data_IF_359162187774
#
_entry.id   IF_359162187774
#
_cell.length_a   1.000
_cell.length_b   1.000
_cell.length_c   1.000
_cell.angle_alpha   90.00
_cell.angle_beta   90.00
_cell.angle_gamma   90.00
#
_symmetry.space_group_name_H-M   'P 1'
#
loop_
_entity.id
_entity.type
_entity.pdbx_description
1 polymer ?
#
# COMPACT_ATOMS: atom_id res chain seq x y z
N UNK A 1 -24.10 -5.19 -3.90
CA UNK A 1 -24.27 -5.26 -2.46
C UNK A 1 -23.58 -3.79 -1.88
N UNK A 2 -24.19 -2.88 -1.41
CA UNK A 2 -23.59 -1.62 -0.67
C UNK A 2 -22.90 -2.20 0.15
N UNK A 3 -21.79 -2.16 0.78
CA UNK A 3 -20.87 -2.48 2.25
C UNK A 3 -20.54 -0.89 2.82
N UNK A 4 -21.68 -0.48 3.30
CA UNK A 4 -21.91 0.92 3.89
C UNK A 4 -21.48 0.55 5.45
N UNK A 5 -20.15 -0.01 5.95
CA UNK A 5 -19.90 0.22 7.03
C UNK A 5 -19.58 1.56 7.45
N UNK A 6 -20.61 1.74 8.35
CA UNK A 6 -21.01 3.11 9.00
C UNK A 6 -19.86 3.06 10.39
N UNK A 7 -18.22 3.07 10.30
CA UNK A 7 -17.61 3.50 10.74
C UNK A 7 -18.04 4.59 11.38
N UNK A 8 -18.45 4.89 12.82
CA UNK A 8 -18.81 5.84 13.34
C UNK A 8 -17.69 6.95 13.70
N UNK A 9 -17.03 7.92 13.28
CA UNK A 9 -16.40 8.43 13.64
C UNK A 9 -16.88 9.51 14.74
N UNK A 10 -16.86 9.21 15.95
CA UNK A 10 -16.59 9.39 16.90
C UNK A 10 -15.53 10.85 17.22
N UNK A 11 -15.41 11.77 16.96
CA UNK A 11 -14.26 12.93 16.92
C UNK A 11 -13.59 12.61 18.26
N UNK A 12 -12.15 11.42 18.05
CA UNK A 12 -11.86 11.98 19.00
C UNK A 12 -11.24 12.79 19.57
N UNK A 13 -10.90 13.20 21.13
CA UNK A 13 -11.03 14.49 21.35
C UNK A 13 -9.78 14.75 21.33
N UNK A 14 -9.24 15.50 20.75
CA UNK A 14 -7.99 16.76 20.62
C UNK A 14 -6.66 16.78 21.14
N UNK A 15 -6.62 15.39 21.74
CA UNK A 15 -5.47 14.95 22.66
C UNK A 15 -4.16 15.78 22.36
N UNK A 16 -3.33 16.78 23.10
CA UNK A 16 -2.36 17.64 22.76
C UNK A 16 -1.24 16.55 22.08
N UNK A 17 -1.32 16.45 20.41
CA UNK A 17 -0.50 15.66 19.79
C UNK A 17 0.94 16.62 20.32
N UNK A 18 1.88 15.45 20.56
CA UNK A 18 3.66 15.85 21.36
C UNK A 18 4.15 16.13 19.13
N UNK A 19 4.52 17.79 18.72
CA UNK A 19 5.45 18.06 17.65
C UNK A 19 6.51 17.34 17.66
N UNK A 20 7.10 16.71 16.77
CA UNK A 20 8.55 15.99 16.42
C UNK A 20 8.97 16.70 14.92
N UNK A 21 8.85 17.97 14.76
CA UNK A 21 8.98 18.77 13.31
C UNK A 21 10.41 18.17 12.80
N UNK A 22 11.31 17.12 13.90
CA UNK A 22 12.87 17.20 13.04
C UNK A 22 12.80 15.87 12.67
N UNK A 23 12.00 15.02 12.52
CA UNK A 23 11.77 13.67 12.16
C UNK A 23 11.58 14.01 10.82
N UNK A 24 12.02 13.35 9.75
CA UNK A 24 11.62 13.34 8.15
C UNK A 24 11.79 11.61 8.08
N UNK A 25 12.22 10.48 8.84
CA UNK A 25 12.04 9.36 8.52
C UNK A 25 11.85 8.54 9.87
N UNK A 26 11.26 7.64 9.52
CA UNK A 26 10.41 6.79 10.33
C UNK A 26 10.40 5.37 10.15
N UNK A 27 11.16 4.24 11.15
CA UNK A 27 11.15 3.11 10.45
C UNK A 27 10.52 2.34 11.80
N UNK A 28 9.30 1.46 11.81
CA UNK A 28 8.47 0.84 12.69
C UNK A 28 8.96 -0.91 12.16
N UNK A 29 9.12 -0.75 13.00
CA UNK A 29 9.46 -3.02 13.03
C UNK A 29 9.12 -3.47 14.40
N UNK A 30 7.87 -4.49 14.59
CA UNK A 30 7.40 -4.87 15.46
C UNK A 30 7.37 -6.25 15.37
N UNK A 31 7.60 -6.79 16.36
CA UNK A 31 8.20 -8.15 16.87
C UNK A 31 7.47 -8.71 17.64
N UNK A 32 6.72 -9.60 17.29
CA UNK A 32 6.07 -10.76 18.72
C UNK A 32 4.87 -9.83 19.30
N UNK A 33 4.10 -8.97 18.78
CA UNK A 33 3.26 -8.07 19.65
C UNK A 33 1.73 -8.34 19.38
N UNK A 34 0.95 -8.44 20.29
CA UNK A 34 -0.56 -8.83 20.83
C UNK A 34 -0.98 -7.14 20.02
N UNK A 35 -2.06 -7.36 18.65
CA UNK A 35 -2.73 -6.51 18.59
C UNK A 35 -1.93 -5.11 17.83
N UNK A 36 -0.85 -5.16 17.02
CA UNK A 36 0.03 -4.14 16.35
C UNK A 36 -0.17 -2.75 15.76
N UNK A 37 -2.14 -2.93 15.27
CA UNK A 37 -2.63 -1.84 14.65
C UNK A 37 -3.06 -1.01 16.62
N UNK A 38 -3.22 -1.17 17.53
CA UNK A 38 -3.77 -0.67 18.45
C UNK A 38 -2.45 0.17 18.88
N UNK A 39 -0.98 -0.48 19.02
CA UNK A 39 0.04 0.38 19.50
C UNK A 39 0.22 1.12 18.35
N UNK A 40 0.06 1.02 16.83
CA UNK A 40 0.39 2.00 15.64
C UNK A 40 0.11 3.16 15.88
N UNK A 41 -1.30 3.08 15.98
CA UNK A 41 -2.69 4.07 16.39
C UNK A 41 -2.48 4.81 17.70
N UNK A 42 -2.55 4.53 18.50
CA UNK A 42 -2.02 5.10 19.84
C UNK A 42 -0.53 5.58 19.46
N UNK A 43 0.24 5.27 18.83
CA UNK A 43 1.92 5.72 18.82
C UNK A 43 1.73 7.28 18.05
N UNK A 44 1.01 6.95 16.68
CA UNK A 44 0.83 8.13 15.42
C UNK A 44 -0.56 8.30 16.06
N UNK A 45 -1.55 8.28 16.54
CA UNK A 45 -2.00 9.15 17.07
C UNK A 45 -1.83 10.09 17.90
N UNK A 46 -0.53 10.12 19.01
CA UNK A 46 -0.21 10.52 20.11
C UNK A 46 1.14 11.96 19.83
N UNK A 47 1.51 11.43 18.65
CA UNK A 47 2.64 12.53 18.19
C UNK A 47 2.24 12.80 16.54
N UNK A 48 2.29 14.10 16.23
CA UNK A 48 2.57 14.61 15.32
C UNK A 48 3.86 14.83 14.55
N UNK A 49 4.34 13.85 13.07
CA UNK A 49 5.84 13.96 12.35
C UNK A 49 5.11 15.01 11.13
N UNK A 50 5.53 16.82 11.09
CA UNK A 50 4.67 17.54 9.62
C UNK A 50 5.32 16.74 8.75
N UNK A 51 6.67 17.08 8.96
CA UNK A 51 7.98 16.61 8.07
C UNK A 51 8.42 15.68 7.75
N UNK A 52 7.78 14.57 7.84
CA UNK A 52 7.99 12.66 7.68
C UNK A 52 7.80 13.00 6.29
N UNK A 53 8.93 12.25 5.63
CA UNK A 53 9.12 12.31 4.45
C UNK A 53 9.16 10.86 3.57
N UNK A 54 9.45 10.02 4.54
CA UNK A 54 9.72 8.67 4.77
C UNK A 54 9.44 7.43 5.80
N UNK A 55 8.40 6.61 5.53
CA UNK A 55 7.94 5.89 6.65
C UNK A 55 8.28 4.30 5.91
N UNK A 56 9.39 3.39 6.99
CA UNK A 56 9.12 2.34 7.09
C UNK A 56 8.72 1.37 7.92
N UNK A 57 7.93 0.27 7.57
CA UNK A 57 6.74 -0.50 8.36
C UNK A 57 7.26 -2.00 8.39
N UNK A 58 7.52 -2.78 9.17
CA UNK A 58 8.06 -4.12 9.28
C UNK A 58 7.42 -4.58 9.82
N UNK A 59 6.58 -5.75 10.25
CA UNK A 59 5.69 -6.63 10.93
C UNK A 59 6.38 -8.08 10.84
N UNK A 60 7.17 -8.66 11.73
CA UNK A 60 7.56 -9.45 11.51
C UNK A 60 6.93 -11.05 12.58
N UNK A 61 6.67 -12.60 12.40
CA UNK A 61 6.17 -13.31 13.28
C UNK A 61 4.93 -12.76 14.42
N UNK A 62 4.29 -12.82 13.73
CA UNK A 62 2.56 -12.57 14.56
C UNK A 62 2.24 -13.82 14.85
N UNK A 63 2.34 -13.85 16.17
CA UNK A 63 1.47 -15.52 17.08
C UNK A 63 -0.19 -15.61 17.03
N UNK A 64 -0.51 -14.60 16.61
CA UNK A 64 -2.28 -14.33 16.35
C UNK A 64 -2.71 -14.59 14.91
N UNK A 65 -3.50 -15.60 14.96
CA UNK A 65 -4.73 -15.67 13.67
C UNK A 65 -5.40 -14.95 13.03
N UNK A 66 -5.66 -13.70 13.83
CA UNK A 66 -6.11 -12.54 13.91
C UNK A 66 -5.89 -11.82 12.75
N UNK A 67 -6.40 -11.60 11.89
CA UNK A 67 -6.50 -10.88 10.51
C UNK A 67 -6.35 -9.10 10.94
N UNK A 68 -5.19 -8.88 11.16
CA UNK A 68 -4.93 -7.03 11.44
C UNK A 68 -4.43 -6.25 9.81
N UNK A 69 -5.27 -5.33 9.64
CA UNK A 69 -4.72 -4.76 8.66
C UNK A 69 -4.19 -3.12 9.01
N UNK A 70 -3.41 -2.64 8.59
CA UNK A 70 -2.78 -1.53 8.76
C UNK A 70 -3.68 -0.22 8.71
N UNK A 71 -4.32 0.18 10.11
CA UNK A 71 -5.30 1.24 9.98
C UNK A 71 -4.28 2.89 9.76
N UNK A 72 -3.17 2.49 9.44
CA UNK A 72 -1.81 3.44 8.96
C UNK A 72 -2.56 3.75 7.65
N UNK A 73 -3.56 2.96 6.92
CA UNK A 73 -3.45 3.39 5.52
C UNK A 73 -5.51 3.25 5.33
N UNK A 74 -5.70 3.14 6.46
CA UNK A 74 -7.39 3.09 6.15
C UNK A 74 -7.86 4.18 5.30
N UNK A 75 -8.72 4.13 4.87
CA UNK A 75 -9.35 5.91 3.69
C UNK A 75 -9.18 7.18 4.87
N UNK A 76 -9.63 6.86 6.17
CA UNK A 76 -9.83 7.50 6.82
C UNK A 76 -8.57 8.06 7.70
N UNK A 77 -7.20 7.64 7.02
CA UNK A 77 -5.72 7.80 7.82
C UNK A 77 -5.40 8.72 8.35
N UNK A 78 -4.45 8.66 8.59
CA UNK A 78 -3.31 9.78 9.78
C UNK A 78 -3.29 10.96 8.81
N UNK A 79 -3.81 11.93 8.69
CA UNK A 79 -4.02 13.09 7.91
C UNK A 79 -2.51 13.87 8.01
N UNK A 80 -1.52 13.42 9.06
CA UNK A 80 -0.55 13.51 9.24
C UNK A 80 0.89 13.52 7.54
N UNK A 81 -0.05 12.50 6.49
CA UNK A 81 1.01 11.34 5.82
C UNK A 81 0.97 12.86 4.47
N UNK A 82 0.86 13.89 4.39
CA UNK A 82 0.55 14.93 3.53
C UNK A 82 2.01 14.67 3.05
N UNK A 83 3.12 14.85 3.78
CA UNK A 83 3.87 14.99 2.95
C UNK A 83 5.06 13.72 2.81
N UNK A 84 3.97 12.93 2.93
CA UNK A 84 5.05 11.84 2.56
C UNK A 84 5.42 11.10 1.37
N UNK A 85 6.72 10.57 1.12
CA UNK A 85 6.90 10.99 -0.41
C UNK A 85 7.81 9.25 -0.62
N UNK A 86 8.23 8.74 0.61
CA UNK A 86 8.18 7.04 0.38
C UNK A 86 7.80 6.02 1.38
N UNK A 87 7.21 5.36 1.02
CA UNK A 87 6.78 4.10 1.79
C UNK A 87 7.44 3.00 1.82
N UNK A 88 7.86 2.11 2.91
CA UNK A 88 8.38 0.69 2.45
C UNK A 88 7.00 0.20 3.50
N UNK A 89 7.02 -1.36 2.73
CA UNK A 89 5.98 -1.81 3.96
C UNK A 89 6.33 -3.36 3.94
N UNK A 90 6.91 -4.13 5.62
CA UNK A 90 7.16 -5.52 4.70
C UNK A 90 6.28 -6.20 5.99
N UNK A 91 4.96 -7.08 5.57
CA UNK A 91 4.35 -7.89 6.66
C UNK A 91 4.17 -9.17 6.15
N UNK A 92 4.70 -10.17 6.93
CA UNK A 92 4.59 -12.01 6.08
C UNK A 92 3.06 -12.26 6.90
N UNK A 93 2.22 -11.60 7.49
CA UNK A 93 0.80 -12.28 8.18
C UNK A 93 0.13 -11.34 7.71
N UNK A 94 0.04 -10.38 6.76
CA UNK A 94 -1.04 -9.53 6.34
C UNK A 94 -2.01 -10.36 5.79
N UNK A 95 -3.62 -9.90 6.15
CA UNK A 95 -4.32 -10.33 5.62
C UNK A 95 -5.51 -9.24 5.81
N UNK A 96 -5.73 -8.08 4.26
CA UNK A 96 -6.23 -7.08 4.44
C UNK A 96 -7.79 -7.67 3.56
N UNK A 97 -8.89 -7.50 3.71
CA UNK A 97 -9.55 -7.57 2.69
C UNK A 97 -9.70 -6.15 1.81
N UNK A 98 -9.51 -5.93 1.04
CA UNK A 98 -9.74 -4.64 -0.16
C UNK A 98 -7.85 -4.16 -0.55
N UNK A 99 -8.66 -2.80 -1.32
CA UNK A 99 -7.72 -2.90 -2.33
C UNK A 99 -6.54 -1.86 -1.32
N UNK A 100 -5.82 -2.60 -0.88
CA UNK A 100 -4.29 -1.77 -0.20
C UNK A 100 -4.18 -0.68 -0.70
N UNK A 101 -3.34 -1.18 -2.21
CA UNK A 101 -2.50 0.27 -3.14
C UNK A 101 -3.48 1.56 -3.42
N UNK A 102 -5.00 1.18 -3.75
CA UNK A 102 -6.01 2.35 -3.33
C UNK A 102 -5.84 3.24 -1.96
N UNK A 103 -5.65 2.53 -1.01
CA UNK A 103 -6.05 3.13 0.21
C UNK A 103 -4.72 3.51 0.83
N UNK A 104 -3.40 3.24 0.43
CA UNK A 104 -2.09 3.88 0.53
C UNK A 104 -2.31 5.29 -0.72
N UNK A 105 -2.58 5.30 -1.41
CA UNK A 105 -2.60 6.47 -2.24
C UNK A 105 -3.32 7.30 -2.27
N UNK A 106 -4.66 6.99 -1.59
CA UNK A 106 -5.35 8.16 -1.03
C UNK A 106 -5.43 8.64 0.20
N UNK A 107 -4.42 7.94 1.16
CA UNK A 107 -3.61 8.25 2.76
C UNK A 107 -2.48 9.37 2.15
N UNK A 108 -1.69 9.14 1.11
CA UNK A 108 -0.44 9.82 0.94
C UNK A 108 -0.32 10.38 -0.70
N UNK A 109 -1.08 11.83 -0.47
CA UNK A 109 -1.34 12.41 -1.88
C UNK A 109 0.36 12.56 -2.76
N UNK A 110 1.32 12.68 -1.38
CA UNK A 110 2.14 13.16 -2.55
C UNK A 110 3.27 12.07 -2.63
N UNK A 111 3.03 10.69 -2.30
CA UNK A 111 3.83 9.31 -2.30
C UNK A 111 4.45 9.77 -3.80
N UNK A 112 5.63 9.56 -3.90
CA UNK A 112 6.67 9.01 -5.22
C UNK A 112 7.27 7.88 -4.69
N UNK A 113 7.28 7.44 -4.28
CA UNK A 113 7.80 5.60 -4.06
C UNK A 113 7.08 4.84 -2.85
N UNK A 114 6.81 3.53 -3.76
CA UNK A 114 5.68 2.51 -2.54
C UNK A 114 6.46 1.37 -3.08
N UNK A 115 7.22 0.65 -1.71
CA UNK A 115 7.05 -0.63 -1.64
C UNK A 115 6.47 -1.63 -1.03
N UNK A 116 6.28 -2.97 -1.79
CA UNK A 116 5.38 -3.42 -1.19
C UNK A 116 5.61 -5.03 -0.87
N UNK A 117 5.73 -5.85 0.20
CA UNK A 117 6.51 -7.38 0.34
C UNK A 117 5.38 -7.64 1.20
N UNK A 118 4.74 -7.93 0.87
CA UNK A 118 3.05 -8.98 1.11
C UNK A 118 2.80 -10.30 0.86
N UNK A 119 3.90 -11.24 1.53
CA UNK A 119 3.81 -12.76 0.45
C UNK A 119 2.33 -13.34 0.87
N UNK A 120 1.72 -12.80 1.39
CA UNK A 120 0.31 -13.51 1.89
C UNK A 120 -1.14 -12.74 1.83
N UNK A 121 -0.83 -11.39 0.52
CA UNK A 121 -1.94 -10.66 0.49
C UNK A 121 -2.10 -10.71 -0.90
N UNK A 122 -3.19 -10.56 -1.10
CA UNK A 122 -4.01 -10.37 -2.23
C UNK A 122 -4.11 -8.79 -2.89
N UNK A 123 -3.51 -8.05 -3.93
CA UNK A 123 -3.76 -6.54 -4.18
C UNK A 123 -5.31 -5.85 -3.83
N UNK A 124 -6.02 -7.02 -4.43
CA UNK A 124 -7.53 -6.29 -4.67
C UNK A 124 -8.71 -7.67 -4.04
N UNK A 125 -8.14 -8.33 -3.09
CA UNK A 125 -8.89 -9.22 -2.66
C UNK A 125 -10.38 -8.64 -2.01
N UNK A 126 -11.46 -9.30 -2.52
CA UNK A 126 -13.30 -8.76 -2.79
C UNK A 126 -12.93 -7.63 -3.48
N UNK A 127 -12.14 -7.30 -4.65
CA UNK A 127 -12.64 -6.48 -5.32
C UNK A 127 -13.35 -7.34 -6.61
N UNK A 128 -14.14 -6.80 -6.62
CA UNK A 128 -14.94 -7.75 -7.85
C UNK A 128 -14.76 -6.98 -9.04
N UNK A 129 -14.00 -7.19 -10.39
CA UNK A 129 -13.72 -6.62 -11.54
C UNK A 129 -14.79 -6.15 -12.30
N UNK A 130 -15.90 -6.68 -12.12
CA UNK A 130 -17.31 -6.72 -13.06
C UNK A 130 -18.12 -5.33 -12.61
N UNK A 131 -17.63 -4.82 -11.78
CA UNK A 131 -17.84 -3.43 -11.30
C UNK A 131 -17.53 -2.32 -12.20
N UNK A 132 -18.50 -1.61 -13.25
CA UNK A 132 -18.15 -0.69 -14.62
C UNK A 132 -17.20 0.34 -13.97
N UNK A 133 -16.86 0.81 -12.30
CA UNK A 133 -16.40 1.85 -11.79
C UNK A 133 -14.85 1.44 -11.33
N UNK A 134 -13.75 1.88 -12.18
CA UNK A 134 -12.35 2.43 -11.64
C UNK A 134 -12.65 2.83 -10.08
N UNK A 135 -11.74 2.78 -9.04
CA UNK A 135 -11.55 3.12 -8.38
C UNK A 135 -11.25 4.83 -8.11
N UNK A 136 -11.90 5.66 -8.10
CA UNK A 136 -11.65 6.75 -7.65
C UNK A 136 -9.92 7.72 -7.88
N UNK A 137 -9.55 6.94 -7.15
CA UNK A 137 -7.81 7.09 -6.94
C UNK A 137 -7.27 7.08 -7.80
N UNK A 138 -7.67 6.14 -9.45
CA UNK A 138 -7.10 5.93 -10.09
C UNK A 138 -7.57 6.99 -11.08
N UNK A 139 -8.46 7.49 -11.16
CA UNK A 139 -9.06 9.01 -12.26
C UNK A 139 -8.51 9.72 -11.36
N UNK A 140 -7.76 10.14 -10.45
CA UNK A 140 -7.13 10.94 -9.33
C UNK A 140 -5.45 11.49 -10.30
N UNK A 141 -5.14 12.38 -10.44
CA UNK A 141 -3.91 12.79 -10.30
C UNK A 141 -3.03 12.02 -8.85
N UNK A 142 -2.01 11.83 -9.16
CA UNK A 142 -0.97 10.88 -7.96
C UNK A 142 -0.04 10.99 -8.36
N UNK A 143 1.36 11.46 -7.39
CA UNK A 143 2.78 12.09 -7.98
C UNK A 143 3.45 10.14 -8.16
N UNK A 144 2.72 9.23 -7.91
CA UNK A 144 3.67 7.97 -7.77
C UNK A 144 4.92 7.36 -8.98
N UNK A 145 5.78 7.89 -8.83
CA UNK A 145 6.93 7.31 -9.68
C UNK A 145 7.42 5.29 -9.93
N UNK A 146 7.08 5.02 -8.66
CA UNK A 146 8.26 3.96 -8.51
C UNK A 146 7.03 2.83 -7.75
N UNK A 147 6.54 1.78 -8.32
CA UNK A 147 5.86 0.80 -7.39
C UNK A 147 6.54 -0.72 -7.43
N UNK A 148 7.15 -1.09 -6.46
CA UNK A 148 8.08 -2.17 -6.00
C UNK A 148 7.08 -3.37 -5.61
N UNK A 149 6.56 -4.56 -5.97
CA UNK A 149 6.08 -5.49 -5.17
C UNK A 149 7.09 -6.72 -5.64
N UNK A 150 7.14 -6.98 -3.41
CA UNK A 150 8.58 -7.86 -3.43
C UNK A 150 7.58 -9.08 -2.88
N UNK A 151 7.96 -10.22 -3.44
CA UNK A 151 7.60 -11.54 -3.16
C UNK A 151 6.06 -11.39 -2.31
N UNK A 152 5.35 -10.47 -2.98
CA UNK A 152 4.01 -10.82 -3.10
C UNK A 152 3.17 -11.86 -3.81
N UNK A 153 3.36 -13.09 -3.30
CA UNK A 153 3.25 -14.82 -3.59
C UNK A 153 1.56 -14.46 -4.23
N UNK A 154 0.63 -14.15 -3.35
CA UNK A 154 -0.61 -14.10 -3.74
C UNK A 154 -1.16 -13.44 -4.56
N UNK A 155 -0.34 -12.80 -5.21
CA UNK A 155 -0.50 -11.65 -6.33
C UNK A 155 -0.78 -12.87 -7.45
N UNK A 156 -2.24 -12.55 -8.24
CA UNK A 156 -2.58 -13.48 -9.53
C UNK A 156 -2.00 -12.17 -10.58
N UNK A 157 -2.20 -12.93 -11.68
CA UNK A 157 -1.56 -12.17 -12.83
C UNK A 157 -3.17 -11.19 -13.40
N UNK A 158 -4.29 -11.74 -12.94
CA UNK A 158 -5.56 -10.73 -13.38
C UNK A 158 -5.37 -9.32 -12.71
N UNK A 159 -4.86 -9.48 -11.10
CA UNK A 159 -4.54 -8.34 -10.52
C UNK A 159 -3.73 -7.84 -10.84
N UNK A 160 -2.45 -8.29 -11.43
CA UNK A 160 -1.45 -6.90 -12.24
C UNK A 160 -1.70 -6.68 -13.65
N UNK A 161 -2.30 -7.65 -14.03
CA UNK A 161 -3.00 -6.68 -15.31
C UNK A 161 -3.78 -5.40 -15.70
N UNK A 162 -5.00 -5.97 -14.05
CA UNK A 162 -5.73 -4.20 -13.72
C UNK A 162 -4.50 -3.38 -13.54
N UNK A 163 -4.04 -4.06 -12.25
CA UNK A 163 -3.00 -2.56 -11.79
C UNK A 163 -1.87 -2.18 -12.91
N UNK A 164 -1.70 -2.55 -13.86
CA UNK A 164 -1.01 -1.65 -15.07
C UNK A 164 -2.20 -0.94 -15.74
N UNK A 165 -2.85 -1.60 -16.53
CA UNK A 165 -4.11 -1.16 -17.26
C UNK A 165 -4.49 0.11 -16.43
N UNK A 166 -4.60 -0.18 -14.99
CA UNK A 166 -4.99 1.51 -14.10
C UNK A 166 -3.85 2.57 -14.29
N UNK A 167 -2.51 1.85 -13.60
CA UNK A 167 -1.52 2.81 -13.85
C UNK A 167 -1.27 3.72 -15.36
N UNK A 168 -1.78 2.75 -16.37
CA UNK A 168 -1.32 3.16 -17.98
C UNK A 168 -2.71 4.43 -18.32
N UNK A 169 -3.44 3.99 -17.88
CA UNK A 169 -4.89 4.82 -18.23
C UNK A 169 -5.30 5.59 -16.67
N UNK A 170 -3.96 6.12 -16.68
CA UNK A 170 -4.14 7.24 -15.10
C UNK A 170 -3.95 8.57 -15.82
N UNK A 171 -3.71 9.70 -15.31
CA UNK A 171 -3.33 10.87 -15.54
C UNK A 171 -1.95 10.73 -15.14
N UNK A 172 -1.46 9.89 -14.31
CA UNK A 172 0.08 9.82 -13.80
C UNK A 172 1.24 9.26 -14.58
N UNK A 173 0.65 8.42 -15.53
CA UNK A 173 1.02 7.94 -16.49
C UNK A 173 2.70 8.52 -16.83
N UNK A 174 2.72 9.60 -17.07
CA UNK A 174 3.33 10.79 -17.69
C UNK A 174 4.84 10.69 -16.70
N UNK A 175 4.25 10.53 -15.13
CA UNK A 175 5.23 10.98 -14.44
C UNK A 175 5.89 9.32 -13.84
N UNK A 176 4.84 8.54 -13.73
CA UNK A 176 5.31 6.75 -13.42
C UNK A 176 6.20 6.79 -14.23
N UNK A 177 7.35 6.30 -13.62
CA UNK A 177 8.54 5.76 -13.94
C UNK A 177 9.11 4.49 -14.27
N UNK A 178 8.37 3.52 -13.30
CA UNK A 178 8.54 2.39 -13.15
C UNK A 178 7.76 1.46 -12.32
N UNK A 179 7.42 0.02 -12.59
CA UNK A 179 6.73 -0.79 -11.73
C UNK A 179 8.06 -2.27 -11.67
N UNK A 180 7.88 -2.69 -10.78
CA UNK A 180 9.17 -3.45 -10.13
C UNK A 180 8.39 -4.72 -9.47
N UNK A 181 8.54 -6.16 -10.27
CA UNK A 181 8.05 -6.95 -9.41
C UNK A 181 8.75 -8.19 -9.33
N UNK A 182 9.17 -8.87 -7.91
CA UNK A 182 10.35 -9.02 -7.58
C UNK A 182 9.71 -10.54 -7.10
N UNK A 183 9.86 -11.83 -7.51
CA UNK A 183 10.08 -12.57 -6.85
C UNK A 183 8.54 -13.11 -6.00
N UNK A 184 7.92 -13.07 -7.16
CA UNK A 184 5.81 -13.15 -6.59
C UNK A 184 6.18 -14.70 -7.43
N UNK A 185 5.73 -15.65 -6.60
CA UNK A 185 5.73 -17.15 -7.08
C UNK A 185 4.28 -17.67 -8.50
N UNK A 186 3.14 -16.87 -7.83
CA UNK A 186 2.49 -17.31 -8.52
C UNK A 186 2.64 -16.68 -10.24
N UNK A 187 3.46 -15.63 -10.68
CA UNK A 187 3.49 -14.74 -11.85
C UNK A 187 4.78 -15.83 -12.70
N UNK A 188 4.67 -15.86 -13.73
CA UNK A 188 5.16 -16.13 -14.61
C UNK A 188 5.89 -15.31 -15.89
N UNK A 189 6.97 -15.75 -16.37
CA UNK A 189 7.87 -14.91 -17.68
C UNK A 189 6.48 -14.59 -18.78
N UNK A 190 6.07 -15.48 -18.81
CA UNK A 190 4.83 -15.43 -20.32
C UNK A 190 4.28 -14.01 -19.93
N UNK A 191 3.42 -14.46 -18.30
CA UNK A 191 2.91 -12.64 -18.57
C UNK A 191 3.09 -11.67 -18.47
N UNK A 192 4.82 -11.47 -17.82
CA UNK A 192 5.27 -10.91 -18.18
C UNK A 192 6.59 -9.54 -19.07
N UNK A 193 6.06 -10.83 -20.21
CA UNK A 193 6.18 -10.31 -21.21
C UNK A 193 5.23 -10.08 -22.33
N UNK A 194 4.00 -10.49 -22.41
CA UNK A 194 2.92 -9.94 -22.49
C UNK A 194 2.49 -8.97 -22.03
N UNK A 195 3.00 -8.38 -20.96
CA UNK A 195 2.83 -7.08 -20.30
C UNK A 195 3.77 -5.44 -20.59
N UNK A 196 4.93 -6.16 -21.17
CA UNK A 196 6.25 -5.65 -21.00
C UNK A 196 5.63 -4.62 -22.22
N UNK A 197 5.13 -4.25 -23.71
CA UNK A 197 4.15 -3.52 -24.60
C UNK A 197 3.76 -2.59 -23.94
N UNK A 198 2.72 -2.67 -23.16
CA UNK A 198 1.92 -1.90 -22.34
C UNK A 198 2.56 -0.63 -21.27
N UNK A 199 3.71 -1.42 -20.63
CA UNK A 199 4.31 -0.74 -20.52
C UNK A 199 5.69 0.18 -20.95
N UNK A 200 5.78 0.06 -21.80
CA UNK A 200 6.58 1.12 -22.73
C UNK A 200 8.02 0.68 -21.88
N UNK A 201 8.60 -0.64 -21.62
CA UNK A 201 9.92 -0.75 -21.14
C UNK A 201 10.17 -0.16 -19.60
N UNK A 202 8.93 -0.02 -18.81
CA UNK A 202 8.96 0.50 -17.63
C UNK A 202 8.52 -0.39 -16.86
N UNK A 203 8.78 -1.89 -17.27
CA UNK A 203 8.51 -3.45 -15.83
C UNK A 203 9.98 -3.61 -15.72
N UNK A 204 9.94 -3.94 -14.57
CA UNK A 204 11.44 -4.67 -14.39
C UNK A 204 10.93 -5.63 -13.67
N UNK A 205 11.25 -7.63 -13.75
CA UNK A 205 10.83 -7.97 -12.89
C UNK A 205 11.84 -9.23 -12.70
N UNK A 206 12.13 -9.79 -11.90
CA UNK A 206 12.74 -11.50 -11.36
C UNK A 206 11.72 -12.22 -11.24
N UNK A 207 12.38 -13.41 -11.75
CA UNK A 207 11.39 -14.56 -11.39
C UNK A 207 12.04 -15.04 -10.08
N UNK A 208 11.15 -15.97 -9.31
CA UNK A 208 11.10 -16.53 -7.94
C UNK A 208 11.61 -17.41 -7.89
N UNK A 209 12.46 -17.88 -9.10
CA UNK A 209 13.51 -19.24 -9.50
C UNK A 209 14.70 -19.27 -9.44
N UNK A 210 15.06 -17.92 -8.85
CA UNK A 210 17.13 -17.48 -8.27
C UNK A 210 16.67 -17.22 -6.77
#
# INVERSE_FOLDING_TARGET
MKFSGLWCSKSIPVEDFVPLPSIKSLSLTLRAIQNPDSLITSLLGSVALPNLTSLAYSLEHLETSDSVGPLIFAPEGFSQFNSLETVNIYDESFAFEGGILESILSACPSLLHLSLCLPKMSLYEGFCWDTVSTPEVWSSEFPLQTLSLRGCDLLSSAELTFLIFNIRDSQSWVTFRQLEVHGCKHLTENIFLSLEDYLEGKLVWTDSTI
#
